data_IF_439233360926
#
_entry.id   IF_439233360926
#
_cell.length_a   1.000
_cell.length_b   1.000
_cell.length_c   1.000
_cell.angle_alpha   90.00
_cell.angle_beta   90.00
_cell.angle_gamma   90.00
#
_symmetry.space_group_name_H-M   'P 1'
#
loop_
_entity.id
_entity.type
_entity.pdbx_description
1 polymer ?
#
# COMPACT_ATOMS: atom_id res chain seq x y z
N UNK A 1 49.57 17.43 -27.80
CA UNK A 1 48.17 16.32 -28.45
C UNK A 1 47.29 16.69 -26.74
N UNK A 2 46.53 17.19 -26.94
CA UNK A 2 45.55 17.91 -25.99
C UNK A 2 44.09 17.40 -25.88
N UNK A 3 43.89 16.96 -24.92
CA UNK A 3 42.65 16.37 -24.37
C UNK A 3 42.63 15.54 -22.74
N UNK A 4 41.49 16.01 -22.38
CA UNK A 4 41.07 16.04 -20.52
C UNK A 4 41.62 16.81 -20.19
N UNK A 5 40.96 17.62 -19.30
CA UNK A 5 39.88 17.06 -18.05
C UNK A 5 39.32 18.19 -17.97
N UNK A 6 38.26 18.94 -18.73
CA UNK A 6 37.77 20.31 -18.07
C UNK A 6 35.83 19.42 -17.49
N UNK A 7 36.75 18.62 -16.28
CA UNK A 7 35.41 19.37 -15.17
C UNK A 7 35.32 20.16 -14.25
N UNK A 8 34.65 21.07 -14.57
CA UNK A 8 34.65 22.71 -14.82
C UNK A 8 33.99 23.05 -13.12
N UNK A 9 34.01 23.99 -12.61
CA UNK A 9 33.66 24.11 -11.15
C UNK A 9 31.92 24.17 -10.77
N UNK A 10 31.23 23.70 -11.88
CA UNK A 10 29.76 23.37 -11.81
C UNK A 10 29.59 21.99 -11.56
N UNK A 11 30.18 21.49 -11.94
CA UNK A 11 30.63 19.47 -12.27
C UNK A 11 30.32 19.31 -9.95
N UNK A 12 31.57 20.08 -9.51
CA UNK A 12 31.69 20.27 -8.04
C UNK A 12 30.48 20.63 -7.41
N UNK A 13 29.70 21.88 -7.81
CA UNK A 13 28.99 22.00 -7.06
C UNK A 13 27.36 21.41 -7.07
N UNK A 14 27.37 20.49 -8.62
CA UNK A 14 26.40 19.81 -8.68
C UNK A 14 26.65 18.21 -7.73
N UNK A 15 27.87 18.19 -7.66
CA UNK A 15 27.95 16.55 -6.93
C UNK A 15 27.82 17.34 -5.75
N UNK A 16 28.69 18.11 -4.71
CA UNK A 16 27.75 18.52 -3.38
C UNK A 16 26.12 18.76 -3.46
N UNK A 17 25.69 19.66 -4.04
CA UNK A 17 24.13 19.66 -3.98
C UNK A 17 23.51 18.15 -3.90
N UNK A 18 24.08 17.35 -4.63
CA UNK A 18 23.39 15.65 -4.78
C UNK A 18 23.81 15.18 -3.48
N UNK A 19 25.01 15.63 -2.73
CA UNK A 19 25.68 14.92 -1.62
C UNK A 19 24.63 15.50 -0.71
N UNK A 20 24.62 16.48 -0.49
CA UNK A 20 23.95 17.64 0.35
C UNK A 20 22.78 16.61 0.66
N UNK A 21 21.57 16.75 -0.62
CA UNK A 21 20.58 16.03 -0.60
C UNK A 21 20.05 14.53 -0.27
N UNK A 22 21.11 14.23 -0.42
CA UNK A 22 21.67 12.53 -0.13
C UNK A 22 21.96 12.45 1.26
N UNK A 23 22.33 13.60 2.03
CA UNK A 23 22.64 13.73 3.13
C UNK A 23 21.71 13.45 4.02
N UNK A 24 20.80 14.61 3.90
CA UNK A 24 19.37 15.03 4.46
C UNK A 24 18.23 14.07 4.29
N UNK A 25 17.86 13.45 3.02
CA UNK A 25 17.53 12.46 2.61
C UNK A 25 17.79 11.12 3.70
N UNK A 26 18.76 11.01 4.00
CA UNK A 26 19.03 10.07 4.98
C UNK A 26 19.02 10.14 6.50
N UNK A 27 19.76 11.54 6.40
CA UNK A 27 18.75 11.99 8.14
C UNK A 27 17.21 11.98 8.33
N UNK A 28 16.44 11.77 7.36
CA UNK A 28 15.62 12.02 7.30
C UNK A 28 14.48 10.67 7.27
N UNK A 29 15.17 9.89 6.71
CA UNK A 29 14.91 8.58 7.25
C UNK A 29 15.60 7.59 8.14
N UNK A 30 16.43 7.86 8.63
CA UNK A 30 16.81 7.30 9.89
C UNK A 30 15.91 8.16 11.41
N UNK A 31 15.36 9.31 11.03
CA UNK A 31 14.59 9.73 12.57
C UNK A 31 12.76 9.32 12.14
N UNK A 32 12.56 9.05 10.61
CA UNK A 32 11.31 8.21 10.51
C UNK A 32 11.57 6.96 10.98
N UNK A 33 12.74 6.39 10.88
CA UNK A 33 12.54 4.54 11.14
C UNK A 33 12.87 4.68 12.82
N UNK A 34 13.24 5.87 13.91
CA UNK A 34 13.61 5.83 14.90
C UNK A 34 12.14 5.94 15.47
N UNK A 35 11.57 7.42 14.82
CA UNK A 35 9.74 7.27 15.63
C UNK A 35 9.04 5.89 14.95
N UNK A 36 9.25 5.17 14.33
CA UNK A 36 8.68 3.72 13.92
C UNK A 36 8.91 2.68 14.89
N UNK A 37 10.41 2.72 15.40
CA UNK A 37 10.49 2.16 16.59
C UNK A 37 10.18 2.45 17.51
N UNK A 38 10.22 3.42 17.96
CA UNK A 38 9.82 3.83 19.50
C UNK A 38 8.07 3.48 19.31
N UNK A 39 7.42 4.01 18.65
CA UNK A 39 6.02 3.19 18.23
C UNK A 39 5.59 2.13 18.60
N UNK A 40 6.70 1.14 17.88
CA UNK A 40 6.35 -0.37 17.80
C UNK A 40 7.59 -0.93 18.12
N UNK A 41 7.66 -0.99 19.92
CA UNK A 41 8.35 -1.67 20.37
C UNK A 41 8.25 -3.44 20.04
N UNK A 42 8.98 -4.08 19.36
CA UNK A 42 8.78 -5.29 19.37
C UNK A 42 8.38 -6.01 18.21
N UNK A 43 7.78 -6.92 18.25
CA UNK A 43 7.45 -7.77 16.64
C UNK A 43 6.14 -6.98 16.10
N UNK A 44 5.92 -6.35 14.81
CA UNK A 44 4.25 -5.34 14.65
C UNK A 44 3.74 -6.55 14.46
N UNK A 45 2.73 -5.66 14.82
CA UNK A 45 1.22 -6.41 14.66
C UNK A 45 0.60 -6.66 13.53
N UNK A 46 -0.28 -7.58 13.49
CA UNK A 46 -0.97 -7.80 12.32
C UNK A 46 -0.35 -8.70 10.98
N UNK A 47 0.30 -9.44 11.86
CA UNK A 47 0.85 -11.10 10.93
C UNK A 47 -0.51 -11.74 10.74
N UNK A 48 -1.71 -11.94 11.12
CA UNK A 48 -2.58 -12.68 10.76
C UNK A 48 -3.07 -11.96 9.28
N UNK A 49 -3.17 -10.36 9.38
CA UNK A 49 -3.65 -10.19 8.05
C UNK A 49 -2.74 -9.95 6.97
N UNK A 50 -1.05 -10.23 7.52
CA UNK A 50 -0.45 -10.47 6.57
C UNK A 50 -0.21 -11.65 5.75
N UNK A 51 -0.71 -12.91 6.42
CA UNK A 51 -1.02 -13.90 6.18
C UNK A 51 -2.07 -14.23 5.54
N UNK A 52 -3.43 -13.82 5.84
CA UNK A 52 -4.45 -14.06 5.28
C UNK A 52 -4.69 -13.23 3.72
N UNK A 53 -3.36 -11.85 3.57
CA UNK A 53 -3.42 -11.39 2.36
C UNK A 53 -2.51 -12.18 1.54
N UNK A 54 -1.56 -12.81 1.81
CA UNK A 54 -0.90 -14.21 0.98
C UNK A 54 -1.35 -14.71 0.71
N UNK A 55 -2.29 -15.44 1.51
CA UNK A 55 -3.25 -16.85 1.19
C UNK A 55 -4.56 -16.39 0.43
N UNK A 56 -4.82 -15.33 0.23
CA UNK A 56 -5.91 -14.58 -0.47
C UNK A 56 -4.77 -14.53 -2.32
N UNK A 57 -3.77 -14.26 -2.13
CA UNK A 57 -2.99 -14.01 -3.43
C UNK A 57 -2.74 -15.75 -3.84
N UNK A 58 -2.31 -16.54 -2.89
CA UNK A 58 -2.03 -18.02 -3.70
C UNK A 58 -3.06 -18.91 -3.88
N UNK A 59 -4.18 -18.11 -3.15
CA UNK A 59 -5.97 -18.97 -3.74
C UNK A 59 -6.17 -18.55 -4.82
N UNK A 60 -6.05 -17.15 -5.73
CA UNK A 60 -6.05 -16.46 -6.12
C UNK A 60 -5.41 -17.55 -7.32
N UNK A 61 -3.98 -17.38 -7.08
CA UNK A 61 -2.88 -17.59 -8.58
C UNK A 61 -3.55 -19.07 -8.71
N UNK A 62 -3.36 -20.18 -8.10
CA UNK A 62 -4.12 -21.12 -7.74
C UNK A 62 -5.33 -21.45 -8.59
N UNK A 63 -6.45 -20.80 -8.42
CA UNK A 63 -7.67 -20.94 -8.96
C UNK A 63 -7.58 -20.42 -10.43
N UNK A 64 -6.81 -19.27 -10.94
CA UNK A 64 -6.17 -18.64 -11.80
C UNK A 64 -5.44 -19.57 -12.71
N UNK A 65 -4.94 -20.25 -12.57
CA UNK A 65 -3.75 -21.57 -13.09
C UNK A 65 -4.97 -22.30 -13.80
N UNK A 66 -6.01 -22.96 -12.72
CA UNK A 66 -6.52 -24.24 -13.05
C UNK A 66 -8.07 -24.01 -14.00
N UNK A 67 -8.10 -22.75 -13.89
CA UNK A 67 -9.04 -22.25 -15.08
C UNK A 67 -8.25 -22.30 -16.46
N UNK A 68 -7.71 -21.65 -16.55
CA UNK A 68 -6.49 -21.68 -17.51
C UNK A 68 -6.46 -22.90 -18.23
N UNK A 69 -6.14 -24.00 -17.36
CA UNK A 69 -5.59 -25.15 -17.94
C UNK A 69 -7.12 -25.63 -18.32
N UNK A 70 -8.50 -25.95 -17.79
CA UNK A 70 -9.20 -26.40 -18.24
C UNK A 70 -10.73 -25.32 -17.53
N UNK A 71 -10.52 -24.61 -18.50
CA UNK A 71 -12.27 -23.68 -18.10
C UNK A 71 -13.37 -24.18 -18.09
N UNK A 72 -14.01 -25.18 -19.07
CA UNK A 72 -15.13 -26.07 -18.75
C UNK A 72 -15.02 -26.75 -17.24
N UNK A 73 -13.96 -27.20 -16.61
CA UNK A 73 -14.06 -27.77 -15.23
C UNK A 73 -13.96 -26.98 -14.05
N UNK A 74 -12.96 -25.65 -14.22
CA UNK A 74 -12.92 -25.16 -13.46
C UNK A 74 -13.53 -23.33 -13.29
N UNK A 75 -14.37 -23.05 -14.21
CA UNK A 75 -14.66 -21.32 -14.14
C UNK A 75 -15.81 -21.35 -13.02
N UNK A 76 -16.84 -22.37 -13.25
CA UNK A 76 -17.56 -21.90 -12.10
C UNK A 76 -17.02 -21.35 -10.39
N UNK A 77 -16.25 -22.70 -10.29
CA UNK A 77 -15.19 -22.82 -9.04
C UNK A 77 -14.35 -21.01 -8.57
N UNK A 78 -13.66 -20.93 -10.45
CA UNK A 78 -12.59 -19.55 -10.49
C UNK A 78 -13.60 -18.31 -9.81
N UNK A 79 -15.19 -18.26 -10.43
CA UNK A 79 -15.77 -17.47 -10.24
C UNK A 79 -16.52 -17.15 -8.67
N UNK A 80 -16.59 -18.48 -8.51
CA UNK A 80 -17.32 -18.19 -6.91
C UNK A 80 -16.10 -17.93 -5.54
N UNK A 81 -14.85 -18.41 -5.99
CA UNK A 81 -13.86 -18.19 -5.30
C UNK A 81 -13.36 -16.54 -5.85
N UNK A 82 -13.46 -15.79 -6.74
CA UNK A 82 -12.93 -14.65 -7.11
C UNK A 82 -14.31 -13.80 -6.52
N UNK A 83 -15.61 -13.70 -6.91
CA UNK A 83 -16.60 -13.24 -6.35
C UNK A 83 -16.52 -12.83 -4.71
N UNK A 84 -16.35 -14.63 -4.03
CA UNK A 84 -16.74 -14.24 -2.58
C UNK A 84 -15.09 -13.28 -2.08
N UNK A 85 -14.04 -13.90 -2.46
CA UNK A 85 -13.01 -12.50 -2.19
C UNK A 85 -13.26 -11.41 -2.68
N UNK A 86 -13.77 -10.48 -3.40
CA UNK A 86 -14.40 -9.13 -3.70
C UNK A 86 -15.47 -8.83 -3.06
N UNK A 87 -16.65 -9.56 -2.56
CA UNK A 87 -17.42 -9.51 -1.49
C UNK A 87 -16.91 -9.57 -0.10
N UNK A 88 -16.40 -10.14 0.26
CA UNK A 88 -15.14 -9.94 1.50
C UNK A 88 -14.28 -8.59 1.18
N UNK A 89 -13.64 -8.50 0.51
CA UNK A 89 -13.07 -7.52 -0.03
C UNK A 89 -13.63 -5.62 0.51
N UNK A 90 -14.73 -5.74 -0.21
CA UNK A 90 -15.46 -4.55 -0.46
C UNK A 90 -16.49 -4.62 1.19
N UNK A 91 -16.66 -5.41 1.79
CA UNK A 91 -17.47 -5.17 2.99
C UNK A 91 -16.26 -4.32 3.77
N UNK A 92 -14.96 -4.99 3.49
CA UNK A 92 -13.95 -4.33 4.51
C UNK A 92 -13.79 -3.15 4.50
N UNK A 93 -13.59 -2.92 2.71
CA UNK A 93 -13.33 -1.19 2.61
C UNK A 93 -14.40 -0.73 3.07
N UNK A 94 -15.70 -0.74 3.25
CA UNK A 94 -16.75 0.21 4.17
C UNK A 94 -16.50 -0.12 4.81
N UNK A 95 -16.30 -0.46 5.93
CA UNK A 95 -15.49 -0.91 7.66
C UNK A 95 -14.26 0.14 7.26
N UNK A 96 -13.38 -0.09 7.08
CA UNK A 96 -12.37 0.77 6.45
C UNK A 96 -12.67 1.91 6.71
N UNK A 97 -13.55 2.71 5.62
CA UNK A 97 -13.59 3.54 5.28
C UNK A 97 -14.62 4.79 6.23
N UNK A 98 -15.63 3.64 7.49
CA UNK A 98 -16.12 4.41 8.52
C UNK A 98 -15.29 4.38 9.64
N UNK A 99 -14.55 3.26 9.85
CA UNK A 99 -13.59 4.00 11.15
C UNK A 99 -12.34 5.15 10.23
N UNK A 100 -11.76 4.88 9.60
CA UNK A 100 -11.45 6.06 9.26
C UNK A 100 -11.61 7.42 8.84
N UNK A 101 -12.88 7.47 8.90
CA UNK A 101 -13.79 8.50 9.28
C UNK A 101 -13.90 9.28 10.56
N UNK A 102 -14.39 8.19 11.30
CA UNK A 102 -14.30 8.46 12.48
C UNK A 102 -12.94 8.56 13.04
N UNK A 103 -12.32 8.15 12.84
CA UNK A 103 -10.55 8.43 13.36
C UNK A 103 -9.83 10.01 12.83
N UNK A 104 -10.49 10.08 11.53
CA UNK A 104 -10.24 11.48 10.82
C UNK A 104 -10.41 12.62 11.56
N UNK A 105 -11.35 12.46 12.43
CA UNK A 105 -11.84 13.63 13.60
C UNK A 105 -10.65 14.06 14.40
N UNK A 106 -9.88 12.76 14.87
CA UNK A 106 -9.04 13.33 15.88
C UNK A 106 -7.48 13.42 15.22
N UNK A 107 -6.96 12.68 14.11
CA UNK A 107 -5.89 11.84 13.18
C UNK A 107 -5.87 12.77 11.59
N UNK A 108 -4.65 13.29 11.33
CA UNK A 108 -4.35 13.47 10.14
C UNK A 108 -4.05 12.51 9.21
N UNK A 109 -5.41 11.75 8.77
CA UNK A 109 -4.97 10.75 7.58
C UNK A 109 -4.79 11.04 6.53
N UNK A 110 -3.90 10.72 5.41
CA UNK A 110 -3.60 10.72 4.01
C UNK A 110 -3.98 9.38 3.58
N UNK A 111 -4.56 9.12 2.17
CA UNK A 111 -4.79 8.53 1.52
C UNK A 111 -3.77 7.08 1.46
N UNK A 112 -2.94 7.52 1.37
CA UNK A 112 -1.34 7.18 1.39
C UNK A 112 -0.97 6.18 2.09
N UNK A 113 -0.80 7.29 3.22
CA UNK A 113 -0.95 6.67 4.98
C UNK A 113 -1.61 5.19 5.17
N UNK A 114 -3.17 5.16 4.67
CA UNK A 114 -3.66 4.43 4.90
C UNK A 114 -4.25 3.24 4.13
N UNK A 115 -4.12 3.46 2.82
CA UNK A 115 -3.87 2.17 2.17
C UNK A 115 -3.12 1.86 2.00
N UNK A 116 -1.71 2.26 1.68
CA UNK A 116 -0.21 1.81 1.53
C UNK A 116 0.80 1.79 2.29
N UNK A 117 0.33 2.03 3.71
CA UNK A 117 1.00 2.05 4.58
C UNK A 117 2.10 3.35 4.52
N UNK A 118 1.80 4.22 3.94
CA UNK A 118 3.03 5.12 3.76
C UNK A 118 3.18 6.07 5.04
N UNK A 119 4.35 5.64 6.08
CA UNK A 119 4.88 6.83 7.57
C UNK A 119 4.07 6.20 8.23
N UNK A 120 2.93 5.35 8.44
CA UNK A 120 2.45 4.67 8.62
C UNK A 120 2.80 3.42 9.85
N UNK A 121 3.34 2.71 9.30
CA UNK A 121 3.74 1.64 9.29
C UNK A 121 5.40 0.87 9.11
N UNK A 122 5.66 -0.06 9.93
CA UNK A 122 6.98 -0.65 9.69
C UNK A 122 7.50 -1.05 8.98
N UNK A 123 8.37 -0.70 7.80
CA UNK A 123 8.86 -1.38 6.61
C UNK A 123 8.30 -2.50 6.15
N UNK A 124 8.57 -3.32 7.28
CA UNK A 124 8.65 -5.04 6.69
C UNK A 124 7.04 -5.59 6.77
N UNK A 125 6.35 -5.01 7.68
CA UNK A 125 4.54 -5.09 7.00
C UNK A 125 4.19 -4.30 5.89
N UNK A 126 4.71 -2.70 5.63
CA UNK A 126 4.01 -1.88 4.30
C UNK A 126 4.41 -2.73 3.43
N UNK A 127 5.73 -3.47 3.56
CA UNK A 127 6.65 -4.28 2.17
C UNK A 127 5.64 -5.60 1.55
N UNK A 128 5.37 -6.18 2.58
CA UNK A 128 4.68 -7.44 2.80
C UNK A 128 3.34 -7.32 2.07
N UNK A 129 2.52 -6.38 2.58
CA UNK A 129 1.13 -5.94 2.07
C UNK A 129 1.26 -5.40 1.01
N UNK A 130 2.09 -4.52 0.46
CA UNK A 130 2.10 -4.20 -0.80
C UNK A 130 2.47 -4.64 -2.02
N UNK A 131 3.44 -5.59 -1.50
CA UNK A 131 4.08 -6.99 -2.36
C UNK A 131 2.84 -7.60 -2.71
N UNK A 132 1.83 -8.48 -1.88
CA UNK A 132 1.26 -9.03 -1.78
C UNK A 132 0.11 -8.53 -3.00
N UNK A 133 -0.31 -7.26 -2.46
CA UNK A 133 -1.78 -6.26 -3.41
C UNK A 133 -0.85 -6.26 -5.08
N UNK A 134 0.58 -5.89 -5.10
CA UNK A 134 1.18 -6.04 -6.40
C UNK A 134 0.92 -7.14 -7.21
N UNK A 135 1.52 -8.56 -6.48
CA UNK A 135 1.39 -9.82 -6.80
C UNK A 135 -0.34 -9.91 -7.31
N UNK A 136 -0.78 -10.00 -6.65
CA UNK A 136 -2.88 -10.40 -6.92
C UNK A 136 -2.94 -9.78 -8.20
N UNK A 137 -2.37 -8.22 -7.83
CA UNK A 137 -2.66 -7.29 -9.25
C UNK A 137 -2.18 -7.86 -10.68
N UNK A 138 -0.83 -8.49 -10.80
CA UNK A 138 -0.48 -8.67 -11.83
C UNK A 138 -0.60 -10.24 -12.11
N UNK A 139 -1.46 -11.51 -11.26
CA UNK A 139 -1.95 -12.42 -11.38
C UNK A 139 -3.14 -12.22 -11.84
N UNK A 140 -3.79 -10.99 -11.50
CA UNK A 140 -5.24 -11.45 -12.20
C UNK A 140 -5.24 -10.38 -13.10
N UNK A 141 -4.46 -9.25 -13.66
CA UNK A 141 -4.45 -9.01 -14.85
C UNK A 141 -4.10 -9.95 -15.65
N UNK A 142 -2.71 -10.67 -15.42
CA UNK A 142 -2.82 -11.51 -16.59
C UNK A 142 -3.40 -12.69 -17.04
N UNK A 143 -4.00 -13.24 -15.80
CA UNK A 143 -5.47 -14.10 -15.72
C UNK A 143 -6.41 -13.72 -17.01
N UNK A 144 -6.37 -12.50 -16.85
CA UNK A 144 -7.88 -11.86 -17.37
C UNK A 144 -7.42 -11.53 -19.09
N UNK A 145 -6.00 -11.13 -19.26
CA UNK A 145 -5.55 -10.90 -21.03
C UNK A 145 -5.15 -12.06 -21.45
N UNK A 146 -4.77 -13.05 -20.45
CA UNK A 146 -4.66 -14.71 -20.69
C UNK A 146 -6.19 -15.34 -21.69
N UNK A 147 -7.03 -14.64 -20.57
CA UNK A 147 -7.97 -15.32 -20.96
C UNK A 147 -9.45 -14.66 -21.27
N UNK A 148 -9.07 -13.42 -22.58
CA UNK A 148 -9.84 -12.69 -22.92
C UNK A 148 -11.02 -12.88 -23.51
N UNK A 149 -11.03 -14.19 -24.11
CA UNK A 149 -12.38 -14.60 -24.77
C UNK A 149 -13.56 -15.41 -23.54
N UNK A 150 -13.20 -15.23 -22.14
CA UNK A 150 -13.61 -16.01 -21.55
C UNK A 150 -14.22 -15.24 -20.08
N UNK A 151 -15.05 -13.94 -20.03
CA UNK A 151 -15.71 -12.98 -19.33
C UNK A 151 -15.64 -13.18 -18.03
N UNK A 152 -15.34 -14.69 -18.15
CA UNK A 152 -15.72 -15.27 -16.10
C UNK A 152 -14.30 -14.69 -15.66
N UNK A 153 -13.14 -14.83 -16.62
CA UNK A 153 -11.81 -14.88 -15.99
C UNK A 153 -11.48 -13.52 -15.42
N UNK A 154 -12.05 -12.67 -15.85
CA UNK A 154 -11.98 -11.08 -15.61
C UNK A 154 -12.88 -10.13 -13.97
N UNK A 155 -13.38 -11.46 -13.66
CA UNK A 155 -13.62 -11.13 -12.06
C UNK A 155 -12.44 -11.16 -11.54
N UNK A 156 -11.75 -11.88 -11.73
CA UNK A 156 -10.31 -11.64 -11.00
C UNK A 156 -9.55 -10.62 -10.94
N UNK A 157 -9.94 -9.55 -11.76
CA UNK A 157 -9.45 -8.61 -11.36
C UNK A 157 -9.86 -6.99 -10.03
N UNK A 158 -11.12 -8.07 -10.14
CA UNK A 158 -12.05 -7.49 -8.57
C UNK A 158 -11.30 -7.87 -7.54
N UNK A 159 -10.33 -8.96 -7.25
CA UNK A 159 -10.14 -9.26 -6.20
C UNK A 159 -9.06 -9.01 -5.07
N UNK A 160 -8.14 -7.74 -6.25
CA UNK A 160 -7.12 -6.85 -5.65
C UNK A 160 -7.83 -5.86 -4.62
N UNK A 161 -9.28 -5.73 -4.15
CA UNK A 161 -10.35 -4.99 -3.35
C UNK A 161 -9.55 -5.80 -2.05
N UNK A 162 -9.82 -6.81 -1.85
CA UNK A 162 -9.43 -7.71 -0.78
C UNK A 162 -8.25 -6.87 -0.21
N UNK A 163 -6.75 -6.79 -1.08
CA UNK A 163 -5.83 -6.90 -0.38
C UNK A 163 -5.74 -5.12 -0.18
N UNK A 164 -6.01 -4.35 -0.97
CA UNK A 164 -6.47 -3.11 -0.59
C UNK A 164 -7.42 -2.72 0.80
N UNK A 165 -8.09 -3.56 1.67
CA UNK A 165 -9.30 -3.33 2.47
C UNK A 165 -8.00 -4.04 3.32
N UNK A 166 -7.56 -5.32 3.45
CA UNK A 166 -6.62 -5.50 4.39
C UNK A 166 -5.55 -4.70 4.94
N UNK A 167 -4.58 -4.04 3.70
CA UNK A 167 -3.80 -2.97 3.60
C UNK A 167 -4.77 -1.52 4.69
N UNK A 168 -5.73 -1.50 4.54
CA UNK A 168 -6.36 -0.02 4.81
C UNK A 168 -6.89 -0.54 6.35
N UNK A 169 -7.01 -1.81 6.97
CA UNK A 169 -7.90 -2.39 8.20
C UNK A 169 -6.30 -2.41 9.15
N UNK A 170 -5.23 -2.82 8.38
CA UNK A 170 -4.27 -2.74 9.25
C UNK A 170 -3.40 -0.84 9.49
N UNK A 171 -3.53 -0.43 8.69
CA UNK A 171 -3.77 1.23 8.65
C UNK A 171 -4.32 1.76 9.62
N UNK A 172 -5.74 1.14 10.05
CA UNK A 172 -7.19 2.10 10.70
C UNK A 172 -6.55 1.19 12.01
N UNK A 173 -6.11 0.45 12.21
CA UNK A 173 -6.41 0.49 13.76
C UNK A 173 -5.10 -0.16 13.96
N UNK A 174 -4.25 -0.09 13.26
CA UNK A 174 -2.09 0.15 14.05
C UNK A 174 -1.39 0.94 13.39
N UNK A 175 -2.13 1.93 12.26
CA UNK A 175 -0.74 2.89 11.71
C UNK A 175 -1.13 3.93 12.58
N UNK A 176 0.20 4.32 12.38
CA UNK A 176 0.85 5.56 13.18
C UNK A 176 0.07 6.87 12.15
N UNK A 177 -0.56 7.96 12.89
CA UNK A 177 -1.24 9.00 11.81
C UNK A 177 -0.58 10.21 13.09
N UNK A 178 -0.08 11.62 12.51
CA UNK A 178 -0.21 12.40 13.06
C UNK A 178 -1.68 13.00 13.91
N UNK A 179 -1.70 13.42 15.29
CA UNK A 179 -2.80 14.42 15.76
C UNK A 179 -3.26 15.57 14.65
N UNK A 180 -4.30 16.00 14.54
CA UNK A 180 -4.67 16.78 13.61
C UNK A 180 -4.80 18.33 14.80
N UNK A 181 -4.11 19.21 14.09
CA UNK A 181 -3.36 20.56 14.84
C UNK A 181 -4.62 20.91 14.21
N UNK A 182 -5.24 21.40 15.73
CA UNK A 182 -6.71 22.50 15.81
C UNK A 182 -6.18 23.96 15.60
N UNK A 183 -5.04 23.91 16.42
CA UNK A 183 -4.18 25.57 16.54
C UNK A 183 -4.26 26.86 15.33
N UNK A 184 -3.82 25.96 13.95
CA UNK A 184 -3.73 26.84 12.54
C UNK A 184 -5.06 27.48 12.45
N UNK A 185 -6.57 27.12 12.71
CA UNK A 185 -7.83 27.69 12.04
C UNK A 185 -7.94 28.64 13.19
N UNK A 186 -7.59 28.83 14.45
CA UNK A 186 -7.63 29.73 15.43
C UNK A 186 -7.08 31.26 14.65
N UNK A 187 -5.97 31.02 14.62
CA UNK A 187 -5.36 32.27 14.21
C UNK A 187 -5.83 33.61 12.28
N UNK A 188 -6.57 32.43 12.01
CA UNK A 188 -7.37 33.46 10.58
C UNK A 188 -8.75 33.93 11.12
N UNK A 189 -9.06 33.73 12.20
CA UNK A 189 -10.38 34.12 12.21
C UNK A 189 -10.23 35.70 13.51
N UNK A 190 -9.17 36.07 13.81
CA UNK A 190 -8.83 37.07 14.68
C UNK A 190 -8.16 38.43 13.89
N UNK A 191 -8.03 38.11 12.37
CA UNK A 191 -7.45 39.38 11.66
C UNK A 191 -8.32 40.47 11.13
N UNK A 192 -10.05 39.51 11.27
CA UNK A 192 -11.08 40.63 10.67
C UNK A 192 -12.28 41.06 11.25
N UNK A 193 -11.81 41.14 12.22
CA UNK A 193 -13.06 42.13 13.46
C UNK A 193 -12.33 43.43 14.37
#
# INVERSE_FOLDING_TARGET
MSEGDTAGPEANSVAEARAEAQARRGALRAEREARIAEAFPGEPPGRAIAHASWAATVALGVVSVLALLDADRFLTIYFVVTFTLFALGALLLAVDVVLAAVRSTTHSMGIGGLFFLADAAPRPVQLSLNASLAVSLLVSVSAAVIGLSTPELAFGTLVPTLQLSLSGLWGVRHGLFPERNHEADGHRGSASR
#
